data_IF_986343553188
#
_entry.id   IF_986343553188
#
_cell.length_a   1.000
_cell.length_b   1.000
_cell.length_c   1.000
_cell.angle_alpha   90.00
_cell.angle_beta   90.00
_cell.angle_gamma   90.00
#
_symmetry.space_group_name_H-M   'P 1'
#
loop_
_entity.id
_entity.type
_entity.pdbx_description
1 polymer ?
#
# COMPACT_ATOMS: atom_id res chain seq x y z
N UNK A 1 20.59 11.05 -25.97
CA UNK A 1 19.62 9.98 -25.50
C UNK A 1 19.07 9.51 -27.15
N UNK A 2 18.98 8.53 -27.34
CA UNK A 2 18.04 8.35 -28.68
C UNK A 2 16.76 8.51 -27.98
N UNK A 3 16.25 8.82 -29.33
CA UNK A 3 14.03 9.03 -28.79
C UNK A 3 13.47 7.94 -29.02
N UNK A 4 13.71 7.05 -29.68
CA UNK A 4 13.33 5.27 -28.96
C UNK A 4 13.52 5.28 -27.75
N UNK A 5 14.61 4.78 -26.91
CA UNK A 5 14.89 4.63 -26.01
C UNK A 5 14.52 5.37 -24.94
N UNK A 6 14.35 6.81 -24.95
CA UNK A 6 13.27 7.89 -24.23
C UNK A 6 11.78 7.26 -24.27
N UNK A 7 11.33 7.06 -25.77
CA UNK A 7 9.90 6.45 -25.53
C UNK A 7 9.30 5.42 -25.12
N UNK A 8 11.12 4.30 -24.97
CA UNK A 8 10.51 3.05 -24.30
C UNK A 8 10.28 3.42 -22.71
N UNK A 9 11.69 4.33 -22.19
CA UNK A 9 11.21 4.55 -20.61
C UNK A 9 10.36 5.09 -20.35
N UNK A 10 9.36 5.89 -20.83
CA UNK A 10 8.21 6.52 -20.62
C UNK A 10 7.11 5.45 -20.95
N UNK A 11 7.29 4.54 -21.90
CA UNK A 11 6.07 3.34 -21.52
C UNK A 11 6.71 2.29 -20.63
N UNK A 12 7.34 2.62 -20.04
CA UNK A 12 7.61 1.82 -19.32
C UNK A 12 7.04 2.69 -17.36
N UNK A 13 7.13 3.50 -17.63
CA UNK A 13 6.13 4.47 -16.16
C UNK A 13 4.93 4.23 -16.29
N UNK A 14 4.21 4.33 -17.57
CA UNK A 14 3.12 4.21 -17.93
C UNK A 14 2.61 2.60 -17.62
N UNK A 15 3.34 1.85 -18.19
CA UNK A 15 2.82 0.83 -17.44
C UNK A 15 3.13 -0.05 -16.12
N UNK A 16 3.99 0.99 -15.15
CA UNK A 16 4.22 0.47 -14.12
C UNK A 16 3.24 1.15 -13.18
N UNK A 17 2.43 2.65 -13.35
CA UNK A 17 1.46 3.35 -13.28
C UNK A 17 0.20 2.56 -13.12
N UNK A 18 0.07 1.69 -14.50
CA UNK A 18 -1.00 0.51 -14.49
C UNK A 18 -1.29 -0.15 -13.67
N UNK A 19 0.06 -1.11 -13.73
CA UNK A 19 0.37 -1.97 -12.24
C UNK A 19 -0.31 -1.85 -11.00
N UNK A 20 0.49 -0.30 -10.93
CA UNK A 20 0.06 0.05 -9.58
C UNK A 20 -1.61 0.30 -9.28
N UNK A 21 -2.29 0.52 -10.05
CA UNK A 21 -3.70 1.03 -10.23
C UNK A 21 -4.22 -0.16 -9.34
N UNK A 22 -3.87 -1.43 -10.42
CA UNK A 22 -4.43 -2.98 -10.27
C UNK A 22 -4.17 -3.63 -8.63
N UNK A 23 -2.71 -3.13 -8.27
CA UNK A 23 -2.70 -3.49 -7.15
C UNK A 23 -3.37 -3.29 -5.86
N UNK A 24 -3.80 -1.74 -6.06
CA UNK A 24 -4.79 -1.32 -5.23
C UNK A 24 -6.56 -1.70 -5.29
N UNK A 25 -6.90 -2.24 -6.92
CA UNK A 25 -8.37 -2.83 -7.50
C UNK A 25 -7.49 -4.65 -6.04
N UNK A 26 -6.57 -4.91 -6.27
CA UNK A 26 -6.91 -6.47 -5.87
C UNK A 26 -6.16 -6.13 -4.27
N UNK A 27 -6.22 -5.41 -3.64
CA UNK A 27 -5.84 -5.21 -2.55
C UNK A 27 -7.56 -4.56 -1.80
N UNK A 28 -8.76 -4.11 -2.36
CA UNK A 28 -9.75 -3.37 -2.57
C UNK A 28 -10.26 -5.53 -1.90
N UNK A 29 -10.24 -6.17 -3.72
CA UNK A 29 -11.02 -7.34 -3.85
C UNK A 29 -10.49 -8.19 -2.61
N UNK A 30 -9.22 -8.36 -2.32
CA UNK A 30 -8.75 -9.40 -1.51
C UNK A 30 -9.10 -9.04 -0.13
N UNK A 31 -9.10 -7.73 0.65
CA UNK A 31 -9.78 -7.75 1.95
C UNK A 31 -11.21 -8.05 1.96
N UNK A 32 -12.11 -7.61 1.28
CA UNK A 32 -13.95 -7.41 0.87
C UNK A 32 -13.52 -8.92 1.11
N UNK A 33 -13.24 -9.96 0.19
CA UNK A 33 -13.72 -10.95 0.21
C UNK A 33 -12.90 -12.05 1.86
N UNK A 34 -11.58 -11.75 1.70
CA UNK A 34 -11.41 -11.94 3.24
C UNK A 34 -12.51 -11.68 4.28
N UNK A 35 -12.88 -10.49 4.46
CA UNK A 35 -13.99 -10.17 5.44
C UNK A 35 -14.91 -10.95 5.39
N UNK A 36 -15.79 -11.27 4.06
CA UNK A 36 -16.95 -11.73 3.84
C UNK A 36 -16.60 -13.05 4.30
N UNK A 37 -15.55 -13.61 3.79
CA UNK A 37 -15.50 -15.18 3.91
C UNK A 37 -15.80 -15.23 5.61
N UNK A 38 -14.76 -14.58 6.59
CA UNK A 38 -14.82 -14.17 8.05
C UNK A 38 -15.74 -14.23 8.59
N UNK A 39 -16.54 -13.07 8.45
CA UNK A 39 -18.06 -12.51 8.94
C UNK A 39 -19.10 -13.57 8.71
N UNK A 40 -19.37 -14.05 7.38
CA UNK A 40 -20.90 -14.39 7.12
C UNK A 40 -20.97 -15.26 5.91
N UNK A 41 -20.33 -15.81 4.83
CA UNK A 41 -20.65 -17.11 4.39
C UNK A 41 -20.98 -18.41 4.55
N UNK A 42 -20.42 -18.91 5.65
CA UNK A 42 -20.88 -19.86 6.58
C UNK A 42 -20.72 -19.96 7.93
N UNK A 43 -22.07 -19.71 8.62
CA UNK A 43 -21.73 -20.19 9.87
C UNK A 43 -21.70 -21.26 10.72
N UNK A 44 -21.32 -22.29 9.80
CA UNK A 44 -20.80 -23.95 10.61
C UNK A 44 -19.52 -23.65 10.53
N UNK A 45 -18.54 -22.77 9.97
CA UNK A 45 -17.02 -22.87 10.23
C UNK A 45 -16.64 -21.83 11.08
N UNK A 46 -16.81 -22.52 12.52
CA UNK A 46 -16.43 -21.05 13.75
C UNK A 46 -15.14 -20.90 13.47
N UNK A 47 -14.02 -21.18 12.73
CA UNK A 47 -12.58 -21.27 12.18
C UNK A 47 -12.37 -20.15 10.90
N UNK A 48 -13.75 -20.13 10.34
CA UNK A 48 -13.63 -18.65 9.48
C UNK A 48 -12.81 -17.51 9.83
N UNK A 49 -13.58 -16.96 10.93
CA UNK A 49 -13.27 -15.79 11.60
C UNK A 49 -12.02 -15.69 11.70
N UNK A 50 -10.47 -16.62 11.78
CA UNK A 50 -9.25 -16.23 12.14
C UNK A 50 -8.64 -16.14 10.67
N UNK A 51 -9.49 -15.66 10.00
CA UNK A 51 -8.97 -15.07 7.96
C UNK A 51 -8.70 -13.40 8.62
N UNK A 52 -9.69 -12.98 9.29
CA UNK A 52 -9.52 -11.85 9.36
C UNK A 52 -8.09 -11.07 10.27
N UNK A 53 -6.81 -12.45 10.64
CA UNK A 53 -5.99 -12.22 11.27
C UNK A 53 -4.96 -11.76 10.01
N UNK A 54 -5.51 -12.41 8.82
CA UNK A 54 -4.64 -12.19 7.25
C UNK A 54 -4.69 -11.02 6.76
N UNK A 55 -5.93 -10.02 7.13
CA UNK A 55 -5.80 -9.09 6.23
C UNK A 55 -5.07 -8.23 6.52
N UNK A 56 -3.97 -7.78 7.65
CA UNK A 56 -2.78 -7.11 7.87
C UNK A 56 -1.61 -7.51 6.55
N UNK A 57 -1.72 -9.37 6.54
CA UNK A 57 -0.69 -9.43 5.84
C UNK A 57 -0.97 -9.17 4.34
N UNK A 58 -1.79 -9.13 3.74
CA UNK A 58 -2.31 -8.88 2.17
C UNK A 58 -2.26 -7.71 2.11
N UNK A 59 -2.56 -6.64 3.00
CA UNK A 59 -2.18 -5.14 3.14
C UNK A 59 -0.38 -4.93 2.68
N UNK A 60 0.24 -5.26 4.07
CA UNK A 60 1.60 -5.47 3.59
C UNK A 60 2.31 -6.34 2.35
N UNK A 61 1.89 -7.01 2.10
CA UNK A 61 2.17 -7.51 0.94
C UNK A 61 2.11 -6.88 -0.49
N UNK A 62 0.42 -6.26 -0.75
CA UNK A 62 0.16 -5.14 -1.34
C UNK A 62 1.04 -3.52 -1.58
N UNK A 63 1.24 -3.25 -0.09
CA UNK A 63 1.89 -2.18 -0.08
C UNK A 63 3.37 -2.50 -0.46
N UNK A 64 4.27 -3.59 -0.60
CA UNK A 64 5.18 -3.68 -0.46
C UNK A 64 5.75 -4.05 -2.70
N UNK A 65 4.21 -4.51 -2.72
CA UNK A 65 4.53 -4.59 -4.27
C UNK A 65 4.25 -3.20 -5.13
N UNK A 66 2.90 -2.20 -4.46
CA UNK A 66 2.95 -0.75 -4.87
C UNK A 66 4.66 -0.08 -4.62
N UNK A 67 5.06 -0.06 -3.79
CA UNK A 67 6.69 0.22 -3.41
C UNK A 67 7.42 0.15 -4.37
N UNK A 68 7.81 -1.40 -4.56
CA UNK A 68 8.63 -1.69 -5.51
C UNK A 68 8.57 -0.86 -7.05
N UNK A 69 7.25 -0.72 -7.25
CA UNK A 69 6.88 -0.05 -8.52
C UNK A 69 6.92 1.44 -8.34
N UNK A 70 7.09 1.97 -7.76
CA UNK A 70 6.70 3.82 -7.15
C UNK A 70 8.41 3.25 -7.34
N UNK A 71 8.94 2.57 -6.76
CA UNK A 71 10.70 3.05 -6.74
C UNK A 71 11.31 2.77 -8.20
N UNK A 72 10.47 2.25 -9.31
CA UNK A 72 10.96 1.77 -10.48
C UNK A 72 11.02 3.03 -11.34
N UNK A 73 9.47 3.79 -10.81
CA UNK A 73 9.14 5.10 -11.41
C UNK A 73 9.96 5.98 -11.34
N UNK A 74 10.30 5.74 -9.97
CA UNK A 74 11.20 6.72 -9.78
C UNK A 74 12.73 6.89 -9.95
N UNK A 75 13.14 5.91 -10.09
CA UNK A 75 14.39 5.55 -10.41
C UNK A 75 14.88 5.97 -11.92
N UNK A 76 13.38 5.30 -12.77
CA UNK A 76 13.33 5.39 -14.79
C UNK A 76 13.56 7.32 -14.85
N UNK A 77 12.86 8.10 -13.74
CA UNK A 77 11.99 9.21 -13.51
C UNK A 77 13.76 10.43 -13.21
N UNK A 78 14.29 10.27 -12.30
CA UNK A 78 15.78 10.52 -12.19
C UNK A 78 16.69 10.41 -13.10
N UNK A 79 17.01 8.82 -13.60
CA UNK A 79 17.57 8.35 -14.89
C UNK A 79 17.39 9.69 -15.97
N UNK A 80 16.37 9.64 -16.34
CA UNK A 80 15.47 10.83 -17.27
C UNK A 80 16.57 12.49 -17.25
N UNK A 81 15.91 12.90 -15.89
CA UNK A 81 16.49 13.88 -15.61
C UNK A 81 18.08 14.26 -15.83
N UNK A 82 18.94 13.58 -15.13
CA UNK A 82 20.21 13.23 -15.83
C UNK A 82 20.76 13.08 -16.97
N UNK A 83 19.71 12.12 -17.87
CA UNK A 83 20.49 12.87 -19.48
C UNK A 83 19.81 13.87 -20.31
N UNK A 84 19.58 15.08 -19.19
CA UNK A 84 18.93 16.43 -19.79
C UNK A 84 17.69 16.50 -20.54
N UNK A 85 16.57 15.50 -19.80
CA UNK A 85 15.12 15.80 -20.50
C UNK A 85 14.00 16.69 -19.70
N UNK A 86 14.34 18.02 -20.81
CA UNK A 86 13.35 19.10 -20.28
C UNK A 86 12.03 18.89 -19.91
N UNK A 87 11.69 17.49 -19.96
CA UNK A 87 10.06 17.26 -19.48
C UNK A 87 10.57 17.22 -18.02
N UNK A 88 11.35 15.91 -17.81
CA UNK A 88 11.16 15.71 -16.60
C UNK A 88 11.80 16.73 -15.31
N UNK A 89 12.77 17.37 -16.01
CA UNK A 89 13.22 18.77 -15.37
C UNK A 89 11.93 19.88 -15.11
N UNK A 90 11.01 20.21 -16.01
CA UNK A 90 9.87 20.73 -15.75
C UNK A 90 9.12 20.16 -14.39
N UNK A 91 8.36 18.58 -14.99
CA UNK A 91 7.73 17.57 -13.84
C UNK A 91 8.58 17.86 -12.63
N UNK A 92 9.95 18.08 -12.51
CA UNK A 92 10.82 17.83 -11.18
C UNK A 92 10.28 19.32 -10.37
N UNK A 93 10.43 20.25 -11.27
CA UNK A 93 10.21 21.65 -10.52
C UNK A 93 8.66 21.66 -9.93
N UNK A 94 8.06 21.44 -10.91
CA UNK A 94 6.19 21.01 -10.11
C UNK A 94 5.90 19.99 -9.00
N UNK A 95 6.88 18.83 -8.95
CA UNK A 95 7.16 18.09 -8.09
C UNK A 95 7.57 18.74 -6.58
N UNK A 96 8.70 19.73 -6.57
CA UNK A 96 9.46 20.59 -5.56
C UNK A 96 8.29 21.34 -5.13
N UNK A 97 6.98 22.35 -6.15
CA UNK A 97 6.34 23.47 -5.88
C UNK A 97 5.42 23.73 -4.72
N UNK A 98 4.62 22.46 -4.90
CA UNK A 98 3.33 22.29 -3.36
C UNK A 98 2.68 21.53 -3.09
N UNK A 99 2.42 20.47 -4.25
CA UNK A 99 1.45 19.25 -4.74
C UNK A 99 2.11 18.12 -5.48
N UNK A 100 3.00 17.17 -4.83
CA UNK A 100 3.21 15.98 -5.41
C UNK A 100 2.73 14.49 -5.79
N UNK A 101 1.85 14.60 -6.84
CA UNK A 101 0.75 13.69 -7.22
C UNK A 101 1.09 12.36 -6.64
N UNK A 102 2.47 11.93 -6.76
CA UNK A 102 3.08 10.55 -5.76
C UNK A 102 3.08 10.81 -4.06
N UNK A 103 2.51 11.62 -3.39
CA UNK A 103 2.60 12.58 -2.11
C UNK A 103 0.90 11.72 -1.54
N UNK A 104 0.41 12.00 -2.78
CA UNK A 104 -1.35 11.86 -2.80
C UNK A 104 -1.60 10.29 -2.84
N UNK A 105 -1.07 9.38 -3.65
CA UNK A 105 -0.84 8.23 -4.14
C UNK A 105 -0.56 7.62 -2.47
N UNK A 106 0.85 7.67 -1.98
CA UNK A 106 1.04 7.40 -0.87
C UNK A 106 0.50 7.65 0.05
N UNK A 107 0.01 8.62 0.12
CA UNK A 107 -1.15 9.46 1.30
C UNK A 107 -2.49 7.94 1.25
N UNK A 108 -3.08 7.97 -0.02
CA UNK A 108 -4.20 6.79 -0.49
C UNK A 108 -3.90 5.43 -0.14
N UNK A 109 -2.48 4.78 -0.07
CA UNK A 109 -2.16 3.33 -0.16
C UNK A 109 -2.19 3.97 1.34
N UNK A 110 -1.65 4.37 2.44
CA UNK A 110 -1.41 4.45 3.67
C UNK A 110 -2.92 4.21 4.39
N UNK A 111 -3.75 4.84 4.13
CA UNK A 111 -4.76 5.32 4.61
C UNK A 111 -5.51 4.15 4.16
N UNK A 112 -5.85 3.73 3.11
CA UNK A 112 -6.46 2.18 2.80
C UNK A 112 -5.51 1.33 3.40
N UNK A 113 -4.59 1.15 4.01
CA UNK A 113 -3.79 -0.15 4.74
C UNK A 113 -4.06 0.12 6.23
N UNK A 114 -3.93 1.81 7.23
CA UNK A 114 -4.86 1.93 8.30
C UNK A 114 -6.13 1.47 8.07
N UNK A 115 -6.56 1.85 7.33
CA UNK A 115 -8.26 1.57 7.49
C UNK A 115 -8.62 -0.37 7.53
N UNK A 116 -8.08 -0.99 6.86
CA UNK A 116 -7.78 -2.35 6.70
C UNK A 116 -7.78 -3.24 8.05
N UNK A 117 -6.44 -2.31 8.33
CA UNK A 117 -5.58 -2.38 9.66
C UNK A 117 -6.57 -2.63 10.82
N UNK A 118 -7.63 -1.42 11.02
CA UNK A 118 -8.49 -1.13 11.94
C UNK A 118 -9.96 -2.05 12.21
N UNK A 119 -10.36 -2.75 10.92
CA UNK A 119 -10.92 -4.17 10.88
C UNK A 119 -10.80 -4.97 12.16
N UNK A 120 -9.76 -5.61 11.99
CA UNK A 120 -9.62 -6.80 12.99
C UNK A 120 -9.31 -6.27 14.70
N UNK A 121 -9.05 -5.18 14.44
CA UNK A 121 -8.78 -4.44 16.13
C UNK A 121 -10.40 -3.91 16.45
N UNK A 122 -11.30 -3.72 15.55
CA UNK A 122 -12.48 -3.08 15.97
C UNK A 122 -13.23 -4.73 15.96
N UNK A 123 -13.29 -5.75 15.65
CA UNK A 123 -14.00 -6.72 15.72
C UNK A 123 -13.55 -7.49 17.02
N UNK A 124 -11.84 -7.29 17.16
CA UNK A 124 -11.25 -7.64 18.41
C UNK A 124 -11.90 -6.93 19.59
N UNK A 125 -11.90 -6.07 19.70
CA UNK A 125 -13.21 -4.66 21.07
C UNK A 125 -14.52 -5.56 21.39
N UNK A 126 -14.94 -5.73 19.97
CA UNK A 126 -16.61 -6.23 19.81
C UNK A 126 -16.55 -7.37 20.62
N UNK A 127 -15.62 -8.16 20.31
CA UNK A 127 -15.65 -9.66 20.76
C UNK A 127 -15.24 -9.74 22.49
N UNK A 128 -14.05 -8.40 22.95
CA UNK A 128 -13.96 -8.78 24.43
C UNK A 128 -15.17 -7.88 25.05
N UNK A 129 -16.01 -7.19 24.86
CA UNK A 129 -17.04 -6.29 25.37
C UNK A 129 -18.32 -7.03 25.14
N UNK A 130 -18.36 -7.79 24.58
CA UNK A 130 -19.39 -8.94 24.19
C UNK A 130 -19.45 -10.31 25.00
N UNK A 131 -18.39 -10.33 26.07
CA UNK A 131 -17.71 -11.71 27.09
C UNK A 131 -17.76 -12.87 26.20
N UNK A 132 -17.50 -12.35 25.16
CA UNK A 132 -17.62 -13.91 23.93
C UNK A 132 -16.30 -14.90 24.29
N UNK A 133 -15.15 -14.64 24.26
CA UNK A 133 -13.94 -14.82 24.29
C UNK A 133 -12.58 -14.13 24.44
N UNK A 134 -12.11 -13.55 25.99
CA UNK A 134 -11.02 -12.68 25.47
C UNK A 134 -10.10 -13.13 24.70
N UNK A 135 -9.35 -14.06 24.87
CA UNK A 135 -8.07 -14.45 24.36
C UNK A 135 -8.53 -14.35 22.90
N UNK A 136 -9.18 -14.86 22.24
CA UNK A 136 -9.57 -14.77 20.54
C UNK A 136 -9.33 -12.83 20.41
N UNK A 137 -10.39 -12.14 20.85
CA UNK A 137 -10.34 -10.81 20.92
C UNK A 137 -8.82 -10.14 21.11
N UNK A 138 -8.14 -10.56 21.86
CA UNK A 138 -6.69 -10.22 22.07
C UNK A 138 -5.86 -10.72 20.97
N UNK A 139 -6.12 -11.23 20.33
CA UNK A 139 -5.24 -11.84 19.51
C UNK A 139 -5.81 -10.88 18.01
N UNK A 140 -6.63 -10.67 17.79
CA UNK A 140 -6.97 -9.73 16.78
C UNK A 140 -6.89 -8.21 16.93
N UNK A 141 -6.34 -7.82 17.93
CA UNK A 141 -6.07 -6.78 18.32
C UNK A 141 -4.76 -6.57 18.05
N UNK A 142 -3.82 -7.44 18.53
CA UNK A 142 -2.59 -7.67 18.24
C UNK A 142 -2.33 -7.91 16.79
N UNK A 143 -3.02 -8.69 16.17
CA UNK A 143 -2.81 -8.67 14.29
C UNK A 143 -2.73 -7.43 13.81
N UNK A 144 -4.29 -6.95 13.44
CA UNK A 144 -4.37 -5.18 13.42
C UNK A 144 -3.57 -4.59 14.12
N UNK A 145 -3.17 -4.10 14.86
CA UNK A 145 -1.77 -3.06 15.45
C UNK A 145 -0.40 -3.59 15.28
N UNK A 146 -0.08 -4.78 15.19
CA UNK A 146 1.35 -5.20 13.96
C UNK A 146 0.72 -4.97 12.58
N UNK A 147 0.06 -4.97 12.36
CA UNK A 147 -0.41 -4.34 10.36
C UNK A 147 -0.15 -2.74 10.32
N UNK A 148 -0.85 -2.58 11.39
CA UNK A 148 -0.22 -0.60 11.40
C UNK A 148 0.89 -0.02 11.75
N UNK A 149 1.74 -0.67 12.45
CA UNK A 149 3.24 -0.59 12.88
C UNK A 149 3.66 -1.21 11.40
N UNK A 150 3.72 -2.02 11.00
CA UNK A 150 4.17 -2.86 9.80
C UNK A 150 3.79 -1.30 8.38
N UNK A 151 2.57 -0.95 8.46
CA UNK A 151 2.27 0.24 7.49
C UNK A 151 3.31 1.17 7.88
N UNK A 152 3.07 1.85 9.18
CA UNK A 152 4.13 2.75 9.14
C UNK A 152 5.57 3.05 9.22
N UNK A 153 6.11 1.64 9.63
CA UNK A 153 7.77 0.83 9.41
C UNK A 153 7.78 1.40 7.96
N UNK A 154 6.98 1.03 6.45
CA UNK A 154 6.83 0.48 5.52
C UNK A 154 7.18 2.50 5.21
N UNK A 155 6.24 3.20 5.24
CA UNK A 155 6.31 4.84 4.96
C UNK A 155 7.27 5.55 5.80
N UNK A 156 8.03 5.22 7.30
CA UNK A 156 9.19 5.74 7.64
C UNK A 156 10.23 5.36 6.20
N UNK A 157 10.37 3.88 6.23
CA UNK A 157 11.20 3.44 4.92
C UNK A 157 11.41 4.08 3.42
N UNK A 158 10.34 4.47 3.00
CA UNK A 158 9.74 5.07 2.11
C UNK A 158 10.32 6.41 1.73
N UNK A 159 9.69 7.21 3.00
CA UNK A 159 10.16 9.15 2.57
C UNK A 159 11.35 8.84 3.11
N UNK A 160 12.13 8.10 3.98
CA UNK A 160 13.76 8.42 3.77
C UNK A 160 14.30 7.69 2.52
N UNK A 161 13.82 6.81 1.99
CA UNK A 161 14.50 6.33 0.67
C UNK A 161 14.28 7.62 -0.69
N UNK A 162 13.66 8.14 -0.17
CA UNK A 162 12.94 8.64 -1.42
C UNK A 162 13.54 10.07 -1.68
N UNK A 163 13.70 10.54 0.23
CA UNK A 163 14.59 11.75 0.48
C UNK A 163 16.63 11.52 -0.07
N UNK A 164 16.51 10.19 0.13
CA UNK A 164 17.92 10.18 -0.29
C UNK A 164 18.45 10.26 -1.87
N UNK A 165 17.60 9.88 -2.72
CA UNK A 165 17.07 9.71 -4.31
C UNK A 165 17.14 11.42 -4.71
N UNK A 166 16.84 12.17 -4.19
CA UNK A 166 16.76 13.21 -4.87
C UNK A 166 17.49 14.06 -3.90
N UNK A 167 18.60 14.39 -2.97
CA UNK A 167 19.76 14.33 -3.03
C UNK A 167 21.10 14.14 -4.26
#
# INVERSE_FOLDING_TARGET
MDLEKEMQLRSEIVASQKIQADYLKWKLITVAALSAVALGINPSIKQAVYLLCVVPLCCFYTDLLSLHSMIRVVTIGNFLKKEGCKYEEYIDEIRQQKATPLKFENYALICSSVFFNLIPVIYGLVQIISFKSTLTGISFIISGLVGVMLTIFLVIRIGKFVSDINK
#
